data_IF_518972662244
#
_entry.id   IF_518972662244
#
_cell.length_a   1.000
_cell.length_b   1.000
_cell.length_c   1.000
_cell.angle_alpha   90.00
_cell.angle_beta   90.00
_cell.angle_gamma   90.00
#
_symmetry.space_group_name_H-M   'P 1'
#
loop_
_entity.id
_entity.type
_entity.pdbx_description
1 polymer ?
#
# COMPACT_ATOMS: atom_id res chain seq x y z
N UNK A 1 -20.89 -10.77 -0.41
CA UNK A 1 -19.56 -11.46 0.33
C UNK A 1 -18.60 -10.01 -1.07
N UNK A 2 -18.13 -8.97 -0.43
CA UNK A 2 -17.81 -8.27 -1.12
C UNK A 2 -15.85 -9.04 -2.03
N UNK A 3 -15.69 -8.78 -3.28
CA UNK A 3 -14.28 -8.78 -3.03
C UNK A 3 -13.24 -7.95 -2.02
N UNK A 4 -12.50 -7.92 -1.38
CA UNK A 4 -11.83 -7.53 -0.54
C UNK A 4 -10.48 -6.49 -1.41
N UNK A 5 -10.93 -5.44 -0.88
CA UNK A 5 -9.90 -4.24 -1.72
C UNK A 5 -8.97 -3.72 -0.02
N UNK A 6 -7.56 -3.40 -0.87
CA UNK A 6 -6.96 -2.77 0.66
C UNK A 6 -7.17 -1.65 0.07
N UNK A 7 -6.74 -0.22 0.70
CA UNK A 7 -6.64 1.10 0.45
C UNK A 7 -5.34 1.43 0.54
N UNK A 8 -4.82 2.09 0.01
CA UNK A 8 -3.48 2.85 0.19
C UNK A 8 -3.54 4.37 -0.69
N UNK A 9 -2.36 5.33 0.02
CA UNK A 9 -2.68 6.71 -0.12
C UNK A 9 -1.02 6.95 -0.44
N UNK A 10 -0.82 6.95 -1.78
CA UNK A 10 0.59 7.50 -2.15
C UNK A 10 1.01 8.93 -1.68
N UNK A 11 1.68 9.80 -1.04
CA UNK A 11 1.88 10.56 -0.59
C UNK A 11 2.73 11.34 -1.52
N UNK A 12 3.85 10.89 -1.95
CA UNK A 12 4.50 12.17 -2.75
C UNK A 12 3.44 12.36 -4.00
N UNK A 13 2.98 11.46 -4.61
CA UNK A 13 2.16 11.61 -6.10
C UNK A 13 0.31 12.00 -5.46
N UNK A 14 0.21 11.98 -4.05
CA UNK A 14 -1.36 12.42 -4.00
C UNK A 14 -2.30 11.73 -4.57
N UNK A 15 -2.21 10.26 -5.26
CA UNK A 15 -3.36 9.52 -5.34
C UNK A 15 -3.63 8.38 -4.51
N UNK A 16 -4.74 7.81 -4.38
CA UNK A 16 -5.30 6.85 -3.44
C UNK A 16 -5.40 5.45 -4.75
N UNK A 17 -4.90 3.99 -4.34
CA UNK A 17 -5.37 2.83 -4.68
C UNK A 17 -5.53 1.94 -4.21
N UNK A 18 -6.88 1.56 -5.06
CA UNK A 18 -7.49 0.41 -3.59
C UNK A 18 -7.20 -1.01 -4.60
N UNK A 19 -6.56 -2.03 -4.04
CA UNK A 19 -6.15 -3.08 -4.66
C UNK A 19 -6.37 -4.21 -3.94
N UNK A 20 -5.89 -5.67 -4.99
CA UNK A 20 -6.27 -6.66 -3.93
C UNK A 20 -5.12 -7.04 -2.83
N UNK A 21 -5.52 -7.67 -1.91
CA UNK A 21 -4.20 -7.78 -0.74
C UNK A 21 -2.57 -8.50 -0.69
N UNK A 22 -3.00 -9.36 -1.51
CA UNK A 22 -1.86 -9.75 -1.96
C UNK A 22 -0.60 -8.93 -3.57
N UNK A 23 -1.18 -7.74 -3.83
CA UNK A 23 -0.63 -7.12 -4.57
C UNK A 23 0.87 -7.07 -4.56
N UNK A 24 1.54 -7.73 -5.46
CA UNK A 24 2.79 -8.11 -5.16
C UNK A 24 3.63 -8.50 -6.17
N UNK A 25 3.40 -7.58 -7.30
CA UNK A 25 3.70 -7.80 -8.68
C UNK A 25 3.77 -8.09 -9.70
N UNK A 26 2.88 -8.74 -9.70
CA UNK A 26 2.15 -9.32 -11.05
C UNK A 26 1.29 -8.01 -11.83
N UNK A 27 1.97 -7.81 -12.90
CA UNK A 27 1.69 -6.17 -14.17
C UNK A 27 0.18 -6.00 -13.76
N UNK A 28 -0.11 -4.94 -13.83
CA UNK A 28 -1.28 -4.54 -14.14
C UNK A 28 -1.81 -4.27 -15.33
N UNK A 29 -2.77 -4.24 -16.01
CA UNK A 29 -3.16 -3.52 -17.68
C UNK A 29 -4.12 -2.54 -16.85
N UNK A 30 -4.20 -1.21 -17.47
CA UNK A 30 -4.83 -0.10 -17.25
C UNK A 30 -5.83 0.06 -18.24
N UNK A 31 -7.07 -0.22 -17.66
CA UNK A 31 -8.05 0.71 -18.51
C UNK A 31 -8.62 2.03 -18.46
N UNK A 32 -7.77 2.66 -19.30
CA UNK A 32 -7.89 4.01 -19.04
C UNK A 32 -8.69 5.04 -20.06
N UNK A 33 -9.21 4.05 -20.98
CA UNK A 33 -10.26 4.86 -21.98
C UNK A 33 -11.92 4.45 -21.08
N UNK A 34 -11.50 3.89 -20.67
CA UNK A 34 -13.20 3.85 -19.96
C UNK A 34 -13.65 5.03 -18.79
N UNK A 35 -12.58 5.94 -18.21
CA UNK A 35 -12.89 6.67 -17.73
C UNK A 35 -11.98 8.11 -17.20
N UNK A 36 -11.71 7.91 -18.88
CA UNK A 36 -10.84 9.29 -19.31
C UNK A 36 -9.62 9.77 -18.50
N UNK A 37 -8.36 8.56 -18.26
CA UNK A 37 -7.29 8.51 -17.37
C UNK A 37 -7.77 9.08 -16.02
N UNK A 38 -8.91 9.95 -15.16
CA UNK A 38 -9.24 10.36 -13.92
C UNK A 38 -9.57 9.12 -13.18
N UNK A 39 -9.77 8.07 -13.81
CA UNK A 39 -9.74 6.68 -12.49
C UNK A 39 -9.58 5.86 -13.31
N UNK A 40 -8.70 4.54 -13.36
CA UNK A 40 -7.40 4.36 -13.79
C UNK A 40 -8.67 2.58 -12.65
N UNK A 41 -8.95 1.80 -14.16
CA UNK A 41 -9.43 0.25 -13.91
C UNK A 41 -8.37 -0.66 -13.88
N UNK A 42 -7.76 -1.46 -12.73
CA UNK A 42 -6.85 -2.19 -12.77
C UNK A 42 -7.20 -3.46 -13.06
N UNK A 43 -6.75 -4.25 -14.27
CA UNK A 43 -6.74 -5.74 -14.13
C UNK A 43 -5.47 -6.91 -14.41
N UNK A 44 -5.87 -7.65 -13.59
CA UNK A 44 -5.05 -8.91 -13.39
C UNK A 44 -4.59 -9.04 -14.92
N UNK A 45 -3.41 -9.43 -15.42
CA UNK A 45 -3.04 -10.07 -16.34
C UNK A 45 -3.18 -11.45 -16.52
N UNK A 46 -3.47 -11.94 -15.59
CA UNK A 46 -3.65 -13.57 -15.87
C UNK A 46 -5.52 -14.28 -15.70
N UNK A 47 -5.97 -13.00 -15.16
CA UNK A 47 -7.19 -13.64 -14.93
C UNK A 47 -7.98 -12.35 -15.88
N UNK A 48 -7.62 -11.02 -16.67
CA UNK A 48 -8.60 -10.05 -16.66
C UNK A 48 -10.12 -9.33 -15.82
N UNK A 49 -9.93 -10.28 -15.37
CA UNK A 49 -10.53 -9.73 -13.94
C UNK A 49 -10.48 -7.97 -13.57
N UNK A 50 -11.04 -7.60 -12.89
CA UNK A 50 -11.08 -6.53 -11.81
C UNK A 50 -10.06 -6.38 -10.80
N UNK A 51 -8.93 -6.22 -10.51
CA UNK A 51 -7.62 -6.60 -9.72
C UNK A 51 -7.97 -5.15 -8.88
N UNK A 52 -8.08 -3.97 -9.29
CA UNK A 52 -8.27 -2.53 -8.28
C UNK A 52 -8.77 -1.45 -8.89
N UNK A 53 -8.64 -0.34 -8.30
CA UNK A 53 -8.58 1.09 -8.68
C UNK A 53 -7.44 1.75 -8.31
N UNK A 54 -7.11 2.92 -9.37
CA UNK A 54 -6.32 4.09 -9.11
C UNK A 54 -6.52 5.27 -9.54
N UNK A 55 -6.55 6.37 -8.82
CA UNK A 55 -6.44 7.70 -9.31
C UNK A 55 -5.12 8.60 -9.86
N UNK A 56 -4.44 7.12 -10.18
CA UNK A 56 -2.99 7.97 -10.42
C UNK A 56 -2.71 8.44 -11.75
N UNK A 57 -2.57 9.82 -11.82
CA UNK A 57 -2.42 10.80 -12.77
C UNK A 57 -3.57 12.02 -12.55
N UNK A 58 -4.61 11.60 -12.22
CA UNK A 58 -5.90 12.27 -11.45
C UNK A 58 -5.56 13.02 -10.26
N UNK A 59 -6.41 14.19 -9.65
CA UNK A 59 -6.41 14.76 -8.45
C UNK A 59 -7.97 14.59 -7.92
N UNK A 60 -8.33 13.22 -7.33
CA UNK A 60 -9.96 13.20 -6.48
C UNK A 60 -10.18 14.39 -6.17
N UNK A 61 -9.73 15.39 -5.40
CA UNK A 61 -10.35 16.63 -4.74
C UNK A 61 -10.76 17.44 -6.23
N UNK A 62 -10.42 17.69 -7.58
CA UNK A 62 -11.09 18.10 -8.70
C UNK A 62 -11.15 17.39 -9.36
N UNK A 63 -11.10 15.73 -9.84
CA UNK A 63 -12.18 15.27 -10.49
C UNK A 63 -13.22 14.39 -9.72
N UNK A 64 -13.30 14.52 -8.52
CA UNK A 64 -15.05 13.63 -7.94
C UNK A 64 -16.21 13.68 -8.65
N UNK A 65 -15.82 14.78 -8.96
CA UNK A 65 -17.69 14.99 -9.47
C UNK A 65 -17.40 14.77 -10.92
N UNK A 66 -16.50 14.78 -11.67
CA UNK A 66 -16.08 14.16 -13.15
C UNK A 66 -16.76 12.35 -12.68
N UNK A 67 -16.06 11.60 -11.84
CA UNK A 67 -15.78 10.30 -11.73
C UNK A 67 -17.19 10.10 -11.01
N UNK A 68 -17.89 10.34 -10.08
CA UNK A 68 -18.96 10.09 -9.73
C UNK A 68 -20.03 10.04 -11.14
N UNK A 69 -19.76 11.29 -12.18
CA UNK A 69 -20.60 11.11 -13.32
C UNK A 69 -20.10 10.01 -14.37
N UNK A 70 -18.80 9.73 -14.35
CA UNK A 70 -18.35 8.34 -15.25
C UNK A 70 -19.05 7.37 -14.66
N UNK A 71 -18.71 6.91 -13.16
CA UNK A 71 -19.68 5.73 -13.00
C UNK A 71 -21.12 5.40 -12.57
N UNK A 72 -21.64 6.19 -13.00
CA UNK A 72 -23.12 6.57 -12.99
C UNK A 72 -23.41 6.51 -14.69
N UNK A 73 -22.30 6.66 -15.51
CA UNK A 73 -22.64 6.40 -17.31
C UNK A 73 -22.45 5.69 -17.50
N UNK A 74 -20.94 4.41 -16.65
CA UNK A 74 -20.53 3.14 -16.55
C UNK A 74 -20.10 2.55 -15.84
N UNK A 75 -20.77 2.26 -14.83
CA UNK A 75 -21.33 1.64 -13.25
C UNK A 75 -20.01 0.57 -13.65
N UNK A 76 -19.30 0.08 -13.08
CA UNK A 76 -18.86 -1.29 -11.97
C UNK A 76 -20.05 -2.15 -11.08
N UNK A 77 -20.57 -3.10 -11.61
CA UNK A 77 -21.12 -3.93 -10.83
C UNK A 77 -20.47 -4.44 -9.86
N UNK A 78 -19.84 -4.82 -9.36
CA UNK A 78 -18.80 -5.64 -8.48
C UNK A 78 -18.83 -4.78 -7.01
N UNK A 79 -19.00 -5.79 -6.27
CA UNK A 79 -19.20 -4.98 -4.75
C UNK A 79 -17.38 -5.46 -4.30
N UNK A 80 -17.57 -4.83 -3.31
CA UNK A 80 -16.03 -4.67 -2.30
C UNK A 80 -15.99 -4.36 -0.83
N UNK A 81 -15.71 -5.11 -0.55
CA UNK A 81 -14.79 -4.77 1.19
C UNK A 81 -13.76 -4.04 1.34
N UNK A 82 -13.73 -2.89 1.49
CA UNK A 82 -13.03 -2.01 1.73
C UNK A 82 -12.64 -1.56 4.00
N UNK A 83 -11.94 -2.52 4.28
CA UNK A 83 -12.25 -2.61 5.50
C UNK A 83 -11.09 -1.10 6.64
N UNK A 84 -10.32 -0.59 5.75
CA UNK A 84 -9.78 0.74 5.65
C UNK A 84 -11.07 1.56 5.78
N UNK A 85 -12.23 2.28 5.48
CA UNK A 85 -13.18 2.79 5.47
C UNK A 85 -14.09 2.22 6.51
N UNK A 86 -14.35 1.15 6.57
CA UNK A 86 -15.61 0.23 7.33
C UNK A 86 -16.18 -0.28 6.66
N UNK A 87 -16.31 -0.59 5.37
CA UNK A 87 -17.48 -0.79 3.92
C UNK A 87 -17.08 -2.11 4.00
N UNK A 88 -18.56 -2.26 4.28
CA UNK A 88 -18.61 -3.85 3.35
C UNK A 88 -19.43 -4.36 2.10
N UNK A 89 -19.21 -5.05 1.47
CA UNK A 89 -20.34 -5.24 0.36
C UNK A 89 -20.52 -3.88 -0.07
N UNK A 90 -19.93 -3.13 -0.46
CA UNK A 90 -19.84 -1.47 -1.09
C UNK A 90 -19.77 -1.65 -2.66
N UNK A 91 -20.49 -0.35 -3.62
CA UNK A 91 -20.32 0.12 -4.92
C UNK A 91 -19.43 0.82 -5.06
N UNK A 92 -18.82 1.00 -5.94
CA UNK A 92 -17.45 1.73 -6.33
C UNK A 92 -17.50 3.03 -6.01
N UNK A 93 -18.81 3.79 -6.45
CA UNK A 93 -19.40 4.82 -6.02
C UNK A 93 -19.43 5.68 -5.04
N UNK A 94 -19.70 4.51 -3.99
CA UNK A 94 -19.68 4.61 -2.34
C UNK A 94 -18.24 4.79 -1.60
N UNK A 95 -17.79 3.95 -2.52
CA UNK A 95 -15.88 3.82 -1.69
C UNK A 95 -15.68 5.12 -2.25
N UNK A 96 -15.58 5.71 -3.40
CA UNK A 96 -14.95 7.05 -4.03
C UNK A 96 -15.63 7.75 -3.24
N UNK A 97 -16.69 8.14 -2.62
CA UNK A 97 -17.29 9.25 -2.06
C UNK A 97 -17.03 8.80 -0.74
N UNK A 98 -16.55 7.59 0.15
CA UNK A 98 -16.31 7.78 1.37
C UNK A 98 -14.35 7.80 1.53
N UNK A 99 -13.56 7.60 0.78
CA UNK A 99 -12.29 8.28 0.20
C UNK A 99 -12.52 9.93 0.13
N UNK A 100 -13.11 10.44 -0.41
CA UNK A 100 -13.33 11.99 -1.21
C UNK A 100 -13.80 12.37 0.32
N UNK A 101 -15.24 12.20 1.00
CA UNK A 101 -15.57 12.72 1.93
C UNK A 101 -14.64 12.59 3.24
N UNK A 102 -13.33 11.47 3.56
CA UNK A 102 -12.54 11.06 4.63
C UNK A 102 -11.24 11.69 4.55
N UNK A 103 -10.99 11.88 3.32
CA UNK A 103 -9.77 12.21 2.50
C UNK A 103 -9.48 13.98 2.32
N UNK A 104 -11.01 14.05 1.66
CA UNK A 104 -10.65 15.48 0.87
C UNK A 104 -11.76 16.18 1.84
N UNK A 105 -12.43 15.99 2.64
CA UNK A 105 -13.24 16.59 3.00
C UNK A 105 -12.85 17.01 4.40
N UNK A 106 -11.73 15.98 5.22
CA UNK A 106 -11.46 15.70 6.29
C UNK A 106 -12.62 15.87 7.40
N UNK A 107 -14.08 14.88 6.91
CA UNK A 107 -14.91 14.33 7.72
C UNK A 107 -14.88 12.83 7.88
N UNK A 108 -14.10 12.93 9.57
CA UNK A 108 -14.66 11.92 10.02
C UNK A 108 -13.10 12.08 11.06
N UNK A 109 -12.73 11.57 11.85
CA UNK A 109 -12.37 11.46 13.53
C UNK A 109 -10.79 10.51 13.28
N UNK A 110 -10.63 10.87 12.50
CA UNK A 110 -9.00 10.51 12.59
C UNK A 110 -8.29 11.70 11.76
N UNK A 111 -7.17 12.36 12.92
CA UNK A 111 -6.40 13.06 12.18
C UNK A 111 -5.67 12.46 11.52
N UNK A 112 -5.65 13.64 10.18
CA UNK A 112 -4.28 13.37 9.10
C UNK A 112 -3.45 13.83 9.84
N UNK A 113 -2.18 13.34 9.69
CA UNK A 113 -0.67 14.12 9.94
C UNK A 113 -0.60 15.44 8.70
N UNK A 114 -0.44 16.77 9.26
CA UNK A 114 -0.06 17.31 8.64
C UNK A 114 0.99 17.12 7.78
N UNK A 115 1.54 18.03 6.22
CA UNK A 115 2.78 17.19 5.57
C UNK A 115 3.93 17.21 6.19
N UNK A 116 4.91 18.27 6.95
CA UNK A 116 5.55 18.04 8.00
C UNK A 116 5.35 16.86 8.88
N UNK A 117 4.78 16.04 9.13
CA UNK A 117 4.68 15.17 10.36
C UNK A 117 5.32 13.71 9.28
N UNK A 118 5.10 13.76 8.24
CA UNK A 118 5.21 13.19 7.07
C UNK A 118 6.92 12.77 6.63
N UNK A 119 7.59 13.35 6.70
CA UNK A 119 9.07 13.63 6.51
C UNK A 119 10.16 12.59 8.07
N UNK A 120 9.51 12.37 8.94
CA UNK A 120 10.38 11.60 9.94
C UNK A 120 10.59 10.21 9.20
N UNK A 121 11.90 9.86 9.27
CA UNK A 121 12.42 8.83 9.35
C UNK A 121 11.60 7.64 9.92
N UNK A 122 11.43 6.65 9.73
CA UNK A 122 10.83 5.67 10.99
C UNK A 122 12.09 5.09 11.46
N UNK A 123 12.31 6.04 12.82
CA UNK A 123 13.65 5.49 13.31
C UNK A 123 13.66 4.04 13.85
N UNK A 124 14.57 3.90 12.52
CA UNK A 124 15.12 2.32 12.56
C UNK A 124 15.27 2.06 14.24
N UNK A 125 14.65 0.78 15.13
CA UNK A 125 15.25 0.65 16.20
C UNK A 125 16.39 0.25 15.82
N UNK A 126 17.39 0.37 15.93
CA UNK A 126 18.79 -0.47 15.72
C UNK A 126 18.91 -1.02 17.10
N UNK A 127 18.10 -2.16 16.77
CA UNK A 127 18.39 -3.57 17.69
C UNK A 127 20.36 -4.20 17.38
N UNK A 128 20.40 -3.40 18.25
CA UNK A 128 21.98 -3.75 17.79
C UNK A 128 22.31 -5.46 18.42
N UNK A 129 23.24 -6.40 17.05
CA UNK A 129 23.43 -7.69 17.34
C UNK A 129 23.94 -7.91 19.02
N UNK A 130 23.16 -8.29 19.81
CA UNK A 130 24.25 -8.74 21.28
C UNK A 130 25.37 -9.43 20.69
N UNK A 131 26.28 -8.85 20.86
CA UNK A 131 27.75 -9.43 21.28
C UNK A 131 27.61 -10.41 22.32
N UNK A 132 27.41 -11.43 21.96
CA UNK A 132 27.77 -12.47 22.62
C UNK A 132 29.42 -12.78 22.79
N UNK A 133 29.86 -12.05 23.67
CA UNK A 133 31.10 -11.92 24.28
C UNK A 133 30.74 -12.47 26.27
N UNK A 134 31.20 -14.09 25.86
CA UNK A 134 31.05 -14.38 27.58
C UNK A 134 32.82 -14.55 27.65
N UNK A 135 33.07 -14.18 28.08
CA UNK A 135 34.47 -14.16 28.69
C UNK A 135 34.90 -15.95 29.63
N UNK A 136 36.01 -16.41 29.62
CA UNK A 136 36.51 -16.39 30.28
C UNK A 136 37.84 -17.27 30.37
N UNK A 137 38.82 -16.56 29.88
CA UNK A 137 40.38 -16.83 30.86
C UNK A 137 40.94 -18.19 30.60
N UNK A 138 42.14 -18.46 29.74
CA UNK A 138 43.25 -18.78 30.13
C UNK A 138 44.07 -20.23 30.65
N UNK A 139 45.31 -20.98 30.34
CA UNK A 139 46.18 -19.90 29.44
C UNK A 139 47.06 -20.47 28.62
N UNK A 140 47.84 -20.10 27.54
CA UNK A 140 48.85 -20.95 26.49
C UNK A 140 49.92 -21.32 27.43
N UNK A 141 50.54 -22.98 27.36
CA UNK A 141 51.89 -22.84 27.49
C UNK A 141 52.52 -23.12 26.23
N UNK A 142 53.68 -22.54 26.83
CA UNK A 142 54.92 -21.83 25.31
C UNK A 142 55.60 -23.33 25.45
N UNK A 143 56.47 -23.58 24.27
CA UNK A 143 57.86 -24.51 23.92
C UNK A 143 57.35 -25.76 23.85
N UNK A 144 57.68 -26.85 22.57
CA UNK A 144 59.04 -27.86 22.72
C UNK A 144 58.75 -27.91 21.13
N UNK A 145 60.06 -27.56 20.84
CA UNK A 145 61.13 -27.51 19.70
C UNK A 145 61.49 -29.26 19.94
N UNK A 146 61.46 -30.32 19.32
CA UNK A 146 62.54 -30.91 18.88
C UNK A 146 61.86 -32.52 18.00
N UNK A 147 62.46 -32.91 16.78
CA UNK A 147 62.71 -34.23 15.92
C UNK A 147 61.81 -35.50 16.42
N UNK A 148 61.53 -35.88 14.74
CA UNK A 148 61.82 -36.60 14.15
C UNK A 148 60.74 -37.94 13.28
N UNK A 149 61.57 -38.19 11.99
CA UNK A 149 60.89 -39.24 11.13
C UNK A 149 59.53 -39.92 10.89
N UNK A 150 59.28 -39.76 10.15
CA UNK A 150 59.18 -40.91 9.31
C UNK A 150 58.65 -40.72 7.41
#
# INVERSE_FOLDING_TARGET
MGKKLNLRYESPQGYFSLTWPDYGGGGMGHDDETYQFVLHVLRSYCTGEIAGFSNEGGELAKDYEHIMQLLAEKPILERYDVPELGLRDAPLDEIITAIYRRFVLGEGAVEYPPAEERERPLQAVAEEPTDFNLDRERPLPTVAEDQTDF
#
